data_IF_688388175129
#
_entry.id   IF_688388175129
#
_cell.length_a   1.000
_cell.length_b   1.000
_cell.length_c   1.000
_cell.angle_alpha   90.00
_cell.angle_beta   90.00
_cell.angle_gamma   90.00
#
_symmetry.space_group_name_H-M   'P 1'
#
loop_
_entity.id
_entity.type
_entity.pdbx_description
1 polymer ?
#
# COMPACT_ATOMS: atom_id res chain seq x y z
N UNK A 1 22.10 5.52 7.74
CA UNK A 1 22.43 6.33 6.56
C UNK A 1 21.58 5.62 5.63
N UNK A 2 21.09 6.83 4.60
CA UNK A 2 20.67 6.81 3.63
C UNK A 2 21.55 5.98 1.97
N UNK A 3 20.69 5.05 1.66
CA UNK A 3 21.51 4.07 0.55
C UNK A 3 21.88 4.60 -0.49
N UNK A 4 22.71 4.66 -1.62
CA UNK A 4 22.56 4.42 -2.68
C UNK A 4 22.29 3.30 -3.32
N UNK A 5 21.19 3.43 -4.54
CA UNK A 5 20.77 1.99 -5.30
C UNK A 5 21.88 2.01 -6.25
N UNK A 6 21.86 0.12 -5.99
CA UNK A 6 23.39 0.14 -6.98
C UNK A 6 23.20 -1.41 -6.23
N UNK A 7 23.57 -2.45 -7.25
CA UNK A 7 23.36 -3.76 -7.06
C UNK A 7 23.73 -4.51 -6.10
N UNK A 8 24.86 -3.77 -5.12
CA UNK A 8 25.51 -4.83 -4.14
C UNK A 8 24.48 -4.28 -2.96
N UNK A 9 24.06 -2.98 -2.62
CA UNK A 9 23.14 -2.94 -1.94
C UNK A 9 21.72 -3.24 -2.37
N UNK A 10 21.01 -3.42 -3.25
CA UNK A 10 20.09 -4.07 -3.53
C UNK A 10 20.11 -5.50 -2.96
N UNK A 11 20.73 -6.57 -3.17
CA UNK A 11 21.10 -7.70 -3.27
C UNK A 11 21.27 -8.15 -1.79
N UNK A 12 22.19 -6.81 -0.70
CA UNK A 12 21.65 -6.65 0.37
C UNK A 12 20.58 -6.65 1.21
N UNK A 13 20.19 -5.61 0.71
CA UNK A 13 18.91 -5.31 0.88
C UNK A 13 17.50 -6.57 0.99
N UNK A 14 17.71 -6.89 -0.04
CA UNK A 14 16.64 -8.21 -0.65
C UNK A 14 16.57 -9.01 0.42
N UNK A 15 18.08 -9.68 0.90
CA UNK A 15 18.18 -10.92 1.71
C UNK A 15 18.02 -10.71 2.85
N UNK A 16 18.30 -9.46 3.93
CA UNK A 16 17.39 -8.78 4.88
C UNK A 16 16.49 -9.11 4.90
N UNK A 17 15.68 -8.66 3.62
CA UNK A 17 14.37 -8.69 3.86
C UNK A 17 13.52 -10.00 3.57
N UNK A 18 14.06 -10.87 2.47
CA UNK A 18 13.55 -12.07 2.24
C UNK A 18 13.55 -12.76 3.85
N UNK A 19 14.80 -12.92 4.41
CA UNK A 19 14.91 -13.53 5.68
C UNK A 19 13.51 -12.63 6.74
N UNK A 20 13.58 -11.21 6.85
CA UNK A 20 12.75 -10.51 7.89
C UNK A 20 11.38 -11.01 8.37
N UNK A 21 10.75 -11.11 6.55
CA UNK A 21 9.28 -11.15 6.11
C UNK A 21 9.13 -12.53 5.36
N UNK A 22 9.93 -13.57 5.84
CA UNK A 22 9.84 -15.05 5.31
C UNK A 22 8.89 -15.37 3.88
N UNK A 23 9.55 -14.04 2.89
CA UNK A 23 9.73 -14.50 1.28
C UNK A 23 10.48 -15.60 0.61
N UNK A 24 9.55 -16.49 0.09
CA UNK A 24 10.33 -17.67 -0.75
C UNK A 24 10.96 -17.08 -1.82
N UNK A 25 10.63 -15.82 -2.52
CA UNK A 25 11.59 -15.70 -3.58
C UNK A 25 12.52 -14.63 -3.80
N UNK A 26 13.31 -14.49 -4.46
CA UNK A 26 14.77 -13.64 -5.02
C UNK A 26 13.82 -12.03 -5.36
N UNK A 27 13.82 -11.38 -4.31
CA UNK A 27 13.32 -10.03 -4.17
C UNK A 27 13.81 -9.27 -5.03
N UNK A 28 15.26 -9.85 -6.02
CA UNK A 28 15.83 -8.90 -7.00
C UNK A 28 15.19 -8.79 -8.01
N UNK A 29 14.28 -9.54 -8.52
CA UNK A 29 13.75 -9.71 -9.62
C UNK A 29 11.92 -10.07 -9.55
N UNK A 30 11.65 -9.46 -8.11
CA UNK A 30 10.07 -9.72 -7.70
C UNK A 30 9.04 -8.52 -7.98
N UNK A 31 8.38 -8.89 -8.64
CA UNK A 31 7.73 -7.40 -9.82
C UNK A 31 6.80 -6.88 -8.82
N UNK A 32 6.58 -7.49 -7.46
CA UNK A 32 6.36 -6.45 -6.00
C UNK A 32 7.03 -5.96 -5.21
N UNK A 33 8.27 -6.60 -5.20
CA UNK A 33 8.98 -5.62 -4.34
C UNK A 33 10.09 -4.33 -5.53
N UNK A 34 10.18 -4.79 -6.36
CA UNK A 34 10.93 -3.79 -7.49
C UNK A 34 10.50 -2.54 -7.64
N UNK A 35 9.57 -2.47 -7.68
CA UNK A 35 8.77 -1.25 -7.89
C UNK A 35 8.86 -0.28 -6.91
N UNK A 36 8.43 -1.00 -5.26
CA UNK A 36 8.29 -0.41 -4.52
C UNK A 36 10.17 0.00 -4.02
N UNK A 37 10.93 -0.65 -4.51
CA UNK A 37 12.73 -0.18 -4.31
C UNK A 37 12.79 0.94 -5.14
N UNK A 38 12.78 1.17 -6.72
CA UNK A 38 12.82 1.77 -7.80
C UNK A 38 11.69 3.40 -7.42
N UNK A 39 11.25 3.50 -6.23
CA UNK A 39 10.05 4.35 -6.39
C UNK A 39 10.20 4.54 -4.32
N UNK A 40 11.28 4.30 -4.05
CA UNK A 40 12.04 4.82 -2.72
C UNK A 40 13.47 5.08 -2.14
N UNK A 41 13.45 5.72 -1.05
CA UNK A 41 14.86 6.01 -0.61
C UNK A 41 14.92 4.55 0.48
N UNK A 42 15.91 4.36 0.56
CA UNK A 42 16.49 3.06 1.39
C UNK A 42 17.25 3.63 2.82
N UNK A 43 17.41 2.98 3.76
CA UNK A 43 18.17 3.72 5.22
C UNK A 43 18.87 2.51 5.62
N UNK A 44 19.54 1.97 5.64
CA UNK A 44 20.86 0.90 5.78
C UNK A 44 21.63 1.30 7.63
N UNK A 45 21.80 0.43 8.07
CA UNK A 45 23.42 0.33 9.34
C UNK A 45 23.95 -0.52 8.64
N UNK A 46 25.45 -0.32 8.20
CA UNK A 46 26.44 -1.56 8.14
C UNK A 46 27.18 -1.44 9.70
N UNK A 47 27.51 -3.13 9.63
CA UNK A 47 28.72 -3.56 10.59
C UNK A 47 29.46 -3.59 9.50
N UNK A 48 30.66 -3.12 9.46
CA UNK A 48 32.01 -3.19 8.76
C UNK A 48 30.81 -2.80 7.16
N UNK A 49 31.00 -4.03 6.61
CA UNK A 49 30.39 -4.28 4.69
C UNK A 49 29.24 -5.63 4.51
N UNK A 50 28.65 -5.18 5.84
CA UNK A 50 27.21 -6.26 6.09
C UNK A 50 26.31 -5.19 6.32
N UNK A 51 25.28 -5.08 5.73
CA UNK A 51 24.07 -4.61 6.25
C UNK A 51 23.11 -5.50 7.12
N UNK A 52 23.23 -5.15 8.18
CA UNK A 52 22.23 -5.52 9.50
C UNK A 52 20.87 -4.80 9.96
N UNK A 53 20.73 -3.82 9.38
CA UNK A 53 19.74 -3.39 9.51
C UNK A 53 18.93 -2.45 8.83
N UNK A 54 17.89 -2.09 8.01
CA UNK A 54 17.06 -1.93 7.04
C UNK A 54 16.00 -1.07 7.37
N UNK A 55 15.51 0.18 6.36
CA UNK A 55 14.26 0.41 6.15
C UNK A 55 13.86 1.35 4.68
N UNK A 56 12.90 1.29 4.52
CA UNK A 56 12.43 1.66 2.85
C UNK A 56 11.56 2.71 3.33
N UNK A 57 11.65 3.77 2.16
CA UNK A 57 10.84 4.49 2.63
C UNK A 57 9.93 5.06 1.05
N UNK A 58 8.85 4.83 0.47
CA UNK A 58 7.92 4.93 -0.45
C UNK A 58 7.74 6.52 0.08
N UNK A 59 7.65 7.31 -1.12
CA UNK A 59 7.00 8.69 -1.55
C UNK A 59 5.69 8.97 -1.68
N UNK A 60 4.41 8.95 -1.85
CA UNK A 60 3.53 9.72 -2.10
C UNK A 60 2.82 11.06 -2.43
N UNK A 61 2.23 10.91 -2.57
CA UNK A 61 0.73 12.29 -2.48
C UNK A 61 -0.19 11.59 -1.70
N UNK A 62 -1.07 12.63 -0.89
CA UNK A 62 -2.29 11.92 -0.36
C UNK A 62 -3.05 13.28 0.02
N UNK A 63 -4.17 12.87 -0.56
CA UNK A 63 -5.82 13.35 -0.26
C UNK A 63 -6.29 13.54 1.32
N UNK A 64 -6.39 14.61 1.79
CA UNK A 64 -5.92 15.25 3.06
C UNK A 64 -7.04 16.20 3.43
N UNK A 65 -7.70 16.63 3.79
CA UNK A 65 -8.91 17.46 4.07
C UNK A 65 -8.90 18.58 3.15
N UNK A 66 -9.14 17.95 1.34
CA UNK A 66 -9.34 18.72 0.12
C UNK A 66 -7.79 19.24 0.08
N UNK A 67 -6.98 18.86 0.44
CA UNK A 67 -5.11 19.09 0.14
C UNK A 67 -4.32 18.21 -0.47
N UNK A 68 -3.89 18.35 -1.53
CA UNK A 68 -2.49 17.08 -2.04
C UNK A 68 -1.54 17.56 -0.94
N UNK A 69 -1.12 16.78 -0.39
CA UNK A 69 -0.16 16.12 0.89
C UNK A 69 1.02 15.54 0.63
N UNK A 70 2.54 15.88 0.37
CA UNK A 70 3.52 15.01 0.33
C UNK A 70 2.96 13.96 1.50
N UNK A 71 3.04 12.86 1.47
CA UNK A 71 3.43 11.84 2.55
C UNK A 71 4.66 10.83 2.08
N UNK A 72 5.31 10.45 3.42
CA UNK A 72 6.13 9.06 3.12
C UNK A 72 5.62 7.45 3.76
N UNK A 73 5.72 6.40 3.34
CA UNK A 73 5.11 5.32 3.39
C UNK A 73 6.68 4.84 3.93
N UNK A 74 6.35 4.29 5.30
CA UNK A 74 8.00 3.80 6.28
C UNK A 74 7.25 1.97 6.07
N UNK A 75 8.31 1.27 5.69
CA UNK A 75 7.89 -0.04 5.33
C UNK A 75 9.47 -1.07 5.55
N UNK A 76 9.42 -2.15 5.51
CA UNK A 76 10.28 -3.26 5.55
C UNK A 76 11.39 -2.70 6.50
N UNK A 77 10.86 -2.54 7.29
CA UNK A 77 11.74 -2.35 8.96
C UNK A 77 12.20 -3.43 9.15
N UNK A 78 13.43 -3.59 9.33
CA UNK A 78 14.66 -5.02 9.48
C UNK A 78 15.26 -5.16 10.34
N UNK A 79 16.05 -6.28 10.97
CA UNK A 79 17.19 -5.94 11.60
C UNK A 79 17.24 -7.86 11.33
N UNK A 80 18.58 -8.59 11.42
CA UNK A 80 19.06 -9.34 11.44
C UNK A 80 19.06 -9.87 13.11
N UNK A 81 19.14 -11.22 13.78
CA UNK A 81 18.34 -11.27 14.76
C UNK A 81 19.77 -10.83 16.05
N UNK A 82 21.06 -11.01 14.98
CA UNK A 82 22.41 -11.10 16.06
C UNK A 82 22.74 -9.30 16.21
N UNK A 83 21.99 -8.95 15.58
CA UNK A 83 22.17 -7.31 15.37
C UNK A 83 20.73 -6.32 16.32
N UNK A 84 20.22 -7.14 16.99
CA UNK A 84 18.83 -6.41 17.50
C UNK A 84 19.39 -6.23 18.89
N UNK A 85 18.40 -4.93 19.66
CA UNK A 85 18.92 -4.62 20.74
C UNK A 85 19.85 -3.17 20.83
N UNK A 86 20.99 -3.54 19.87
CA UNK A 86 22.01 -2.64 19.73
C UNK A 86 21.77 -1.04 18.85
N UNK A 87 20.59 -0.77 19.23
CA UNK A 87 19.94 0.64 18.74
C UNK A 87 19.82 1.17 17.20
N UNK A 88 20.44 0.32 16.17
CA UNK A 88 20.21 0.62 14.99
C UNK A 88 18.77 1.09 13.99
N UNK A 89 17.76 0.30 14.52
CA UNK A 89 16.50 0.99 14.08
C UNK A 89 16.60 2.58 14.29
N UNK A 90 16.61 3.01 15.73
CA UNK A 90 16.48 3.97 15.91
C UNK A 90 17.25 5.21 15.32
N UNK A 91 18.72 5.09 15.11
CA UNK A 91 19.14 5.87 14.36
C UNK A 91 18.74 5.95 13.14
N UNK A 92 18.20 4.83 12.40
CA UNK A 92 17.99 5.00 10.98
C UNK A 92 16.42 6.00 10.88
N UNK A 93 15.38 5.96 11.93
CA UNK A 93 14.33 6.38 12.01
C UNK A 93 14.40 8.25 12.01
N UNK A 94 15.27 8.61 13.44
CA UNK A 94 15.48 9.41 13.70
C UNK A 94 16.61 9.99 12.27
N UNK A 95 17.28 9.63 11.63
CA UNK A 95 17.70 9.80 10.18
C UNK A 95 16.01 9.99 9.60
N UNK A 96 15.48 9.29 9.02
CA UNK A 96 14.52 9.59 8.15
C UNK A 96 13.97 10.84 8.67
N UNK A 97 13.23 10.82 9.99
CA UNK A 97 12.25 11.96 10.34
C UNK A 97 12.98 13.16 10.10
N UNK A 98 14.45 13.81 9.96
CA UNK A 98 15.54 14.61 9.46
C UNK A 98 15.04 14.91 8.05
N UNK A 99 15.19 13.93 7.74
CA UNK A 99 15.23 13.90 5.44
C UNK A 99 14.12 14.29 5.28
N UNK A 100 13.09 13.86 5.99
CA UNK A 100 11.23 14.08 5.67
C UNK A 100 11.50 16.05 5.85
N UNK A 101 11.61 16.12 7.17
CA UNK A 101 11.86 17.73 7.47
C UNK A 101 12.45 18.35 6.34
N UNK A 102 13.39 17.92 6.06
CA UNK A 102 13.85 18.76 5.26
C UNK A 102 13.39 18.87 3.92
N UNK A 103 13.00 17.81 3.36
CA UNK A 103 11.92 17.40 2.21
C UNK A 103 10.77 18.35 2.31
N UNK A 104 10.38 18.74 3.33
CA UNK A 104 8.86 18.94 3.57
C UNK A 104 7.94 18.02 3.29
N UNK A 105 8.13 16.62 3.77
CA UNK A 105 7.13 16.02 3.92
C UNK A 105 6.32 15.75 5.39
N UNK A 106 5.61 16.54 5.56
CA UNK A 106 4.88 16.63 6.76
C UNK A 106 4.01 15.53 7.63
N UNK A 107 3.78 14.00 6.93
CA UNK A 107 3.12 12.81 7.05
C UNK A 107 4.16 11.64 7.10
N UNK A 108 4.34 10.79 7.48
CA UNK A 108 4.64 9.69 7.55
C UNK A 108 3.29 8.57 8.16
N UNK A 109 2.92 7.27 7.06
CA UNK A 109 2.51 6.21 7.76
C UNK A 109 3.42 5.02 7.63
N UNK A 110 2.64 4.10 8.40
CA UNK A 110 3.36 3.03 8.47
C UNK A 110 2.29 2.00 9.36
N UNK A 111 2.68 0.52 8.87
CA UNK A 111 2.08 -0.14 9.49
C UNK A 111 2.48 -1.17 10.69
N UNK A 112 2.34 -0.53 11.96
CA UNK A 112 3.03 -1.29 12.80
C UNK A 112 3.21 -2.97 13.17
N UNK A 113 4.30 -3.48 13.25
CA UNK A 113 4.04 -4.54 14.17
C UNK A 113 4.46 -4.73 15.28
N UNK A 114 4.70 -3.06 16.54
CA UNK A 114 4.27 -2.73 17.71
C UNK A 114 4.27 -1.54 17.54
N UNK A 115 2.60 -1.06 18.16
CA UNK A 115 2.86 0.41 18.43
C UNK A 115 3.50 1.19 19.38
N UNK A 116 3.40 0.01 20.36
CA UNK A 116 4.58 0.90 21.38
C UNK A 116 5.89 1.00 21.11
N UNK A 117 6.69 0.31 20.47
CA UNK A 117 7.54 0.84 19.46
C UNK A 117 7.43 2.19 18.32
N UNK A 118 6.77 2.11 17.91
CA UNK A 118 6.52 3.22 16.96
C UNK A 118 5.75 4.46 17.66
N UNK A 119 5.14 4.51 18.56
CA UNK A 119 5.37 5.59 19.56
C UNK A 119 6.16 6.23 20.19
N UNK A 120 7.17 5.37 20.51
CA UNK A 120 8.21 6.22 21.14
C UNK A 120 9.09 7.23 19.99
N UNK A 121 8.89 7.19 18.72
CA UNK A 121 9.11 8.08 17.68
C UNK A 121 7.91 8.90 17.14
N UNK A 122 6.79 9.05 17.92
CA UNK A 122 5.76 10.05 17.73
C UNK A 122 4.55 9.71 17.09
N UNK A 123 4.84 8.32 16.46
CA UNK A 123 3.77 7.68 15.48
C UNK A 123 2.42 7.72 16.63
N UNK A 124 1.30 7.78 16.01
CA UNK A 124 0.09 7.25 17.06
C UNK A 124 -0.81 6.43 15.75
N UNK A 125 -2.26 5.80 16.29
CA UNK A 125 -2.50 5.20 15.44
C UNK A 125 -3.63 6.58 14.48
N UNK A 126 -4.14 6.34 13.43
CA UNK A 126 -4.88 7.43 12.49
C UNK A 126 -5.90 6.73 11.60
N UNK A 127 -5.74 5.83 11.26
CA UNK A 127 -5.82 4.47 10.33
C UNK A 127 -6.89 3.42 10.90
N UNK A 128 -8.09 3.39 11.02
CA UNK A 128 -8.70 2.04 11.09
C UNK A 128 -9.39 1.42 10.17
N UNK A 129 -9.31 -0.08 9.94
CA UNK A 129 -10.08 -1.20 8.97
C UNK A 129 -10.73 -1.60 10.48
N UNK A 130 -11.91 -1.40 9.60
CA UNK A 130 -13.12 -2.15 10.10
C UNK A 130 -13.51 -3.91 9.38
N UNK A 131 -13.64 -4.91 10.00
CA UNK A 131 -14.63 -6.08 9.23
C UNK A 131 -15.52 -6.16 9.71
N UNK A 132 -15.90 -6.68 8.70
CA UNK A 132 -17.97 -7.35 8.19
C UNK A 132 -17.41 -8.70 8.05
N UNK A 133 -18.35 -9.96 8.59
CA UNK A 133 -18.16 -11.01 8.21
C UNK A 133 -20.00 -11.55 8.13
N UNK A 134 -20.04 -12.03 7.22
CA UNK A 134 -21.61 -12.79 7.09
C UNK A 134 -21.88 -13.63 6.38
N UNK A 135 -22.96 -14.42 6.11
CA UNK A 135 -23.27 -15.33 5.22
C UNK A 135 -23.70 -15.02 4.00
N UNK A 136 -23.43 -16.02 3.13
CA UNK A 136 -24.68 -14.90 2.00
C UNK A 136 -26.06 -14.92 2.22
N UNK A 137 -26.75 -15.48 3.05
CA UNK A 137 -28.42 -15.49 3.16
C UNK A 137 -28.48 -13.63 3.83
N UNK A 138 -27.64 -13.06 4.30
CA UNK A 138 -27.78 -11.85 4.58
C UNK A 138 -27.90 -10.70 3.26
N UNK A 139 -27.46 -10.99 2.26
CA UNK A 139 -27.89 -10.34 0.83
C UNK A 139 -29.16 -10.92 -0.05
N UNK A 140 -29.67 -12.28 0.72
CA UNK A 140 -30.95 -12.55 0.34
C UNK A 140 -32.24 -11.16 0.25
N UNK A 141 -32.09 -10.04 0.52
CA UNK A 141 -33.67 -9.46 0.57
C UNK A 141 -33.02 -8.26 0.01
N UNK A 142 -31.71 -8.01 -0.65
CA UNK A 142 -30.80 -7.30 -1.53
C UNK A 142 -31.64 -7.22 -3.39
N UNK A 143 -31.94 -5.77 -3.22
CA UNK A 143 -32.58 -6.00 -4.71
C UNK A 143 -31.36 -5.17 -5.76
N UNK A 144 -31.53 -5.70 -6.58
CA UNK A 144 -30.17 -5.22 -7.60
C UNK A 144 -31.10 -4.48 -8.86
N UNK A 145 -30.11 -3.30 -9.01
CA UNK A 145 -30.61 -2.44 -9.70
C UNK A 145 -31.33 -3.24 -10.63
N UNK A 146 -32.61 -2.42 -11.49
CA UNK A 146 -33.44 -2.43 -12.66
C UNK A 146 -32.45 -2.36 -14.01
N UNK A 147 -31.72 -1.30 -14.12
CA UNK A 147 -31.10 -0.79 -15.23
C UNK A 147 -29.38 -1.03 -15.37
N UNK A 148 -28.53 -0.45 -15.98
CA UNK A 148 -26.81 -0.65 -16.31
C UNK A 148 -26.86 -1.76 -16.25
N UNK A 149 -25.58 -2.33 -16.58
CA UNK A 149 -24.50 -3.77 -16.28
C UNK A 149 -23.17 -3.60 -15.11
N UNK A 150 -22.63 -4.56 -15.23
CA UNK A 150 -21.84 -4.91 -14.64
C UNK A 150 -20.54 -5.56 -15.70
N UNK A 151 -19.63 -4.90 -15.46
CA UNK A 151 -18.69 -5.63 -16.28
C UNK A 151 -17.43 -6.35 -15.54
N UNK A 152 -16.90 -7.35 -15.65
CA UNK A 152 -16.04 -7.97 -14.72
C UNK A 152 -14.88 -7.95 -15.64
N UNK A 153 -13.39 -8.03 -14.65
CA UNK A 153 -12.04 -8.06 -15.98
C UNK A 153 -11.27 -8.07 -14.76
N UNK A 154 -9.83 -8.14 -15.45
CA UNK A 154 -8.93 -8.02 -14.98
C UNK A 154 -8.21 -6.55 -14.70
N UNK A 155 -7.18 -6.07 -14.37
CA UNK A 155 -6.70 -4.92 -14.39
C UNK A 155 -6.25 -4.61 -15.93
N UNK A 156 -5.71 -5.14 -16.68
CA UNK A 156 -5.56 -5.14 -18.13
C UNK A 156 -6.44 -4.32 -18.95
N UNK A 157 -7.90 -4.85 -18.20
CA UNK A 157 -8.84 -4.81 -19.27
C UNK A 157 -9.52 -3.04 -19.25
N UNK A 158 -9.04 -2.44 -20.39
CA UNK A 158 -9.04 -1.07 -20.30
C UNK A 158 -10.37 -0.32 -19.19
N UNK A 159 -11.25 -0.99 -19.84
CA UNK A 159 -13.02 -0.50 -19.52
C UNK A 159 -12.88 -0.64 -17.90
N UNK A 160 -12.43 -1.91 -17.50
CA UNK A 160 -12.57 -2.06 -15.99
C UNK A 160 -11.36 -1.11 -15.24
N UNK A 161 -10.45 -0.68 -15.85
CA UNK A 161 -9.21 -0.07 -15.29
C UNK A 161 -9.16 1.47 -15.11
N UNK A 162 -10.11 2.15 -16.50
CA UNK A 162 -10.65 2.79 -16.70
C UNK A 162 -11.49 3.40 -15.49
N UNK A 163 -12.88 2.85 -15.45
CA UNK A 163 -14.36 2.64 -14.36
C UNK A 163 -13.63 2.54 -12.91
N UNK A 164 -12.83 2.14 -12.45
CA UNK A 164 -12.00 1.92 -11.25
C UNK A 164 -11.52 3.57 -10.87
N UNK A 165 -10.44 3.87 -11.71
CA UNK A 165 -9.56 4.94 -11.60
C UNK A 165 -10.51 6.12 -11.62
N UNK A 166 -11.37 6.24 -12.78
CA UNK A 166 -12.23 7.58 -12.80
C UNK A 166 -13.42 7.46 -11.00
N UNK A 167 -13.61 6.17 -10.62
CA UNK A 167 -14.29 6.26 -9.48
C UNK A 167 -13.28 6.54 -7.98
N UNK A 168 -12.16 5.97 -8.49
CA UNK A 168 -11.18 6.54 -7.25
C UNK A 168 -10.97 7.95 -7.03
N UNK A 169 -10.67 8.75 -8.29
CA UNK A 169 -10.10 9.68 -8.50
C UNK A 169 -11.26 10.76 -8.06
N UNK A 170 -12.63 10.11 -8.39
CA UNK A 170 -13.52 11.22 -8.11
C UNK A 170 -13.33 11.12 -6.22
N UNK A 171 -13.35 10.50 -5.89
CA UNK A 171 -13.61 10.21 -3.70
C UNK A 171 -12.35 11.34 -3.80
N UNK A 172 -11.10 11.63 -4.55
CA UNK A 172 -9.86 12.01 -3.96
C UNK A 172 -10.40 13.60 -4.24
N UNK A 173 -11.60 13.97 -5.25
CA UNK A 173 -12.31 15.15 -5.66
C UNK A 173 -13.34 15.68 -3.96
N UNK A 174 -13.22 14.95 -2.68
CA UNK A 174 -14.19 15.14 -1.99
C UNK A 174 -13.23 15.77 -0.60
N UNK A 175 -13.81 16.72 0.18
CA UNK A 175 -13.31 17.29 1.19
C UNK A 175 -13.04 16.24 2.10
N UNK A 176 -14.08 15.29 2.13
CA UNK A 176 -13.87 14.37 3.52
C UNK A 176 -12.29 13.04 3.36
N UNK A 177 -11.39 13.26 2.22
CA UNK A 177 -10.99 12.22 2.45
C UNK A 177 -9.54 12.77 3.79
N UNK A 178 -9.16 11.55 4.12
CA UNK A 178 -8.50 11.98 5.62
C UNK A 178 -6.92 11.49 5.52
N UNK A 179 -6.54 10.42 4.71
CA UNK A 179 -5.08 10.09 4.18
C UNK A 179 -5.41 9.31 3.15
N UNK A 180 -6.02 9.39 2.27
CA UNK A 180 -6.22 8.30 0.97
C UNK A 180 -5.20 9.29 0.04
N UNK A 181 -4.50 7.83 -0.59
CA UNK A 181 -3.29 7.85 -1.25
C UNK A 181 -3.52 8.11 -2.87
N UNK A 182 -3.01 9.43 -3.44
CA UNK A 182 -3.13 9.39 -4.79
C UNK A 182 -2.56 8.32 -5.26
N UNK A 183 -2.96 6.98 -5.72
CA UNK A 183 -2.13 6.22 -6.65
C UNK A 183 -1.44 6.49 -8.00
N UNK A 184 -0.23 6.56 -8.11
CA UNK A 184 0.47 6.46 -9.14
C UNK A 184 0.69 4.92 -9.83
N UNK A 185 0.34 5.28 -11.31
CA UNK A 185 0.36 4.15 -12.11
C UNK A 185 1.14 2.80 -11.99
N UNK A 186 2.54 2.77 -11.21
CA UNK A 186 2.89 1.66 -10.73
C UNK A 186 2.58 1.12 -9.81
N UNK A 187 2.03 2.17 -9.05
CA UNK A 187 1.17 1.65 -7.40
C UNK A 187 -0.10 0.57 -8.04
N UNK A 188 -0.64 1.31 -8.77
CA UNK A 188 -1.83 0.39 -9.19
C UNK A 188 -1.57 -0.87 -10.03
N UNK A 189 -0.29 -0.97 -10.63
CA UNK A 189 -0.22 -2.20 -11.40
C UNK A 189 0.59 -2.97 -10.27
N UNK A 190 1.41 -2.43 -9.67
CA UNK A 190 1.74 -3.51 -7.98
C UNK A 190 1.45 -4.68 -7.11
N UNK A 191 0.04 -3.79 -7.43
CA UNK A 191 -1.31 -4.20 -6.27
C UNK A 191 -2.35 -4.72 -6.88
N UNK A 192 -2.20 -5.10 -8.49
CA UNK A 192 -2.48 -6.43 -9.21
C UNK A 192 -1.68 -7.38 -9.34
N UNK A 193 -0.24 -7.57 -9.09
CA UNK A 193 0.65 -8.26 -8.76
C UNK A 193 0.59 -9.16 -7.51
N UNK A 194 0.47 -8.24 -6.24
CA UNK A 194 0.31 -8.27 -4.88
C UNK A 194 -1.19 -9.44 -4.38
N UNK A 195 -1.86 -8.76 -4.97
CA UNK A 195 -3.09 -10.08 -4.56
C UNK A 195 -3.26 -10.69 -5.68
N UNK A 196 -3.00 -11.96 -5.48
CA UNK A 196 -3.27 -13.39 -6.25
C UNK A 196 -4.69 -13.47 -6.28
N UNK A 197 -4.94 -13.82 -7.58
CA UNK A 197 -6.45 -14.13 -8.17
C UNK A 197 -7.18 -13.23 -7.36
N UNK A 198 -6.97 -11.72 -8.00
CA UNK A 198 -7.82 -10.60 -7.89
C UNK A 198 -8.84 -10.84 -8.69
N UNK A 199 -9.81 -10.56 -9.04
CA UNK A 199 -11.06 -9.58 -9.81
C UNK A 199 -11.85 -9.07 -9.66
N UNK A 200 -12.17 -8.06 -10.90
CA UNK A 200 -12.35 -6.37 -10.67
C UNK A 200 -13.82 -6.68 -11.65
N UNK A 201 -14.75 -6.00 -11.04
CA UNK A 201 -15.77 -5.54 -11.37
C UNK A 201 -16.49 -4.32 -11.29
N UNK A 202 -16.87 -3.74 -12.37
CA UNK A 202 -17.78 -2.18 -12.05
C UNK A 202 -18.97 -2.15 -12.59
N UNK A 203 -19.65 -1.59 -11.81
CA UNK A 203 -21.11 -1.47 -12.62
C UNK A 203 -21.35 0.09 -13.10
N UNK A 204 -21.67 -0.02 -14.40
CA UNK A 204 -22.23 1.35 -15.49
C UNK A 204 -23.21 1.60 -15.44
N UNK A 205 -24.37 2.14 -15.09
CA UNK A 205 -25.58 2.91 -15.25
C UNK A 205 -25.91 3.03 -17.06
N UNK A 206 -27.21 3.64 -17.17
CA UNK A 206 -27.92 3.20 -18.51
C UNK A 206 -27.17 4.20 -19.43
N UNK A 207 -26.85 5.46 -18.90
CA UNK A 207 -25.84 6.43 -19.80
C UNK A 207 -24.05 6.05 -20.26
N UNK A 208 -23.69 4.69 -19.51
CA UNK A 208 -22.76 4.41 -19.66
C UNK A 208 -21.67 5.39 -18.76
N UNK A 209 -21.83 5.42 -17.30
CA UNK A 209 -20.46 5.69 -16.66
C UNK A 209 -20.54 5.35 -15.76
N UNK A 210 -19.39 4.56 -14.59
CA UNK A 210 -18.96 4.17 -13.87
C UNK A 210 -19.76 4.85 -12.43
N UNK A 211 -20.34 3.80 -11.78
CA UNK A 211 -21.21 4.41 -10.50
C UNK A 211 -20.67 3.37 -9.17
N UNK A 212 -19.98 1.86 -9.29
CA UNK A 212 -19.11 1.47 -8.48
C UNK A 212 -18.31 0.27 -8.90
N UNK A 213 -17.45 0.32 -8.14
CA UNK A 213 -16.48 -1.10 -8.54
C UNK A 213 -15.84 -1.57 -7.37
N UNK A 214 -16.05 -3.04 -7.46
CA UNK A 214 -15.30 -3.85 -6.33
C UNK A 214 -14.37 -4.89 -6.75
N UNK A 215 -13.38 -4.32 -6.06
CA UNK A 215 -11.99 -5.46 -6.23
C UNK A 215 -12.59 -6.32 -5.47
N UNK A 216 -12.06 -7.74 -5.84
CA UNK A 216 -12.91 -8.67 -4.95
C UNK A 216 -11.66 -10.08 -4.80
N UNK A 217 -11.42 -11.30 -4.08
CA UNK A 217 -10.61 -12.07 -4.26
C UNK A 217 -11.90 -13.79 -3.65
N UNK A 218 -12.11 -14.55 -4.34
CA UNK A 218 -12.42 -15.95 -4.15
C UNK A 218 -11.38 -16.78 -3.60
N UNK A 219 -11.63 -17.24 -2.86
CA UNK A 219 -10.47 -18.43 -1.70
C UNK A 219 -11.07 -19.32 -1.22
N UNK A 220 -11.21 -20.27 -1.27
CA UNK A 220 -11.79 -21.80 -0.78
C UNK A 220 -13.64 -21.45 -1.14
N UNK A 221 -14.19 -21.59 -0.40
CA UNK A 221 -15.78 -20.89 -0.37
C UNK A 221 -15.56 -19.63 0.74
N UNK A 222 -15.03 -18.44 0.23
CA UNK A 222 -14.98 -16.94 1.00
C UNK A 222 -14.96 -16.05 -0.61
N UNK A 223 -15.69 -15.09 0.00
CA UNK A 223 -15.65 -14.27 -1.09
C UNK A 223 -15.20 -12.63 -0.11
N UNK A 224 -14.15 -12.59 -0.15
CA UNK A 224 -13.78 -11.46 0.06
C UNK A 224 -13.72 -10.07 -0.62
N UNK A 225 -14.19 -9.21 0.07
CA UNK A 225 -14.19 -7.80 -0.59
C UNK A 225 -12.90 -7.08 -0.42
N UNK A 226 -11.89 -6.95 -1.04
CA UNK A 226 -10.83 -5.83 -0.56
C UNK A 226 -10.45 -4.34 -0.71
N UNK A 227 -11.66 -4.21 -1.74
CA UNK A 227 -12.34 -2.78 -1.48
C UNK A 227 -13.19 -2.88 -2.85
N UNK A 228 -14.32 -1.64 -1.96
CA UNK A 228 -15.95 -1.46 -2.54
C UNK A 228 -16.20 0.33 -2.38
N UNK A 229 -16.21 0.63 -3.85
CA UNK A 229 -16.44 2.02 -3.51
C UNK A 229 -17.74 1.84 -5.16
N UNK A 230 -18.74 3.17 -4.16
CA UNK A 230 -20.14 2.91 -4.64
C UNK A 230 -20.25 4.58 -4.52
N UNK A 231 -20.63 5.24 -5.62
CA UNK A 231 -21.00 6.59 -5.32
C UNK A 231 -22.49 6.43 -4.90
N UNK A 232 -23.12 6.57 -3.38
CA UNK A 232 -23.97 6.76 -3.19
C UNK A 232 -24.91 7.64 -3.71
N UNK A 233 -26.17 7.19 -3.89
CA UNK A 233 -27.50 8.39 -3.98
C UNK A 233 -27.28 9.08 -2.71
#
# INVERSE_FOLDING_TARGET
MKLKKNQDNLKQIASLIEYAFLKDSDLTTDSNFMPRYDHSDGYGYFDQEKLTSYMMVNKFKAEIFGHHVPLAGIGYVASYPEYRGRGHISKLMKEILFDLHDQKIPVANLAPFSEKFYRHYGFSNSIYQKEYRFSGAALASFRLPRKGKIIRGKWNDLIVQNGVIQLYERQLHTDDERNTIIREAWWWNRLDDYYHHREIAVYFDEAGRPMSYLIYRIIDNCFMADELYSITP
#
